data_IF_211938263220
#
_entry.id   IF_211938263220
#
_cell.length_a   1.000
_cell.length_b   1.000
_cell.length_c   1.000
_cell.angle_alpha   90.00
_cell.angle_beta   90.00
_cell.angle_gamma   90.00
#
_symmetry.space_group_name_H-M   'P 1'
#
loop_
_entity.id
_entity.type
_entity.pdbx_description
1 polymer ?
#
# COMPACT_ATOMS: atom_id res chain seq x y z
N UNK A 1 7.09 -27.12 -17.84
CA UNK A 1 7.22 -26.04 -16.56
C UNK A 1 7.16 -27.35 -15.74
N UNK A 2 7.98 -27.78 -15.30
CA UNK A 2 8.78 -28.80 -14.07
C UNK A 2 7.61 -27.45 -12.25
N UNK A 3 6.49 -27.77 -12.32
CA UNK A 3 6.35 -28.01 -10.98
C UNK A 3 7.05 -28.88 -9.98
N UNK A 4 7.68 -28.12 -9.12
CA UNK A 4 8.93 -28.75 -8.69
C UNK A 4 7.43 -28.73 -7.19
N UNK A 5 7.15 -30.61 -6.75
CA UNK A 5 6.42 -30.35 -5.29
C UNK A 5 7.11 -30.44 -4.13
N UNK A 6 6.79 -30.06 -3.31
CA UNK A 6 7.79 -30.61 -2.35
C UNK A 6 7.74 -32.08 -1.61
N UNK A 7 9.21 -32.20 -1.00
CA UNK A 7 9.49 -33.82 -0.54
C UNK A 7 8.56 -33.91 0.57
N UNK A 8 8.44 -35.43 1.20
CA UNK A 8 8.10 -35.45 2.28
C UNK A 8 8.46 -34.57 3.69
N UNK A 9 9.76 -35.13 3.26
CA UNK A 9 10.85 -34.55 4.58
C UNK A 9 11.02 -32.54 4.90
N UNK A 10 10.18 -31.97 3.50
CA UNK A 10 10.21 -30.56 3.67
C UNK A 10 8.54 -30.59 4.51
N UNK A 11 7.64 -31.02 3.77
CA UNK A 11 6.40 -30.70 4.50
C UNK A 11 6.18 -31.45 6.00
N UNK A 12 7.27 -32.42 6.53
CA UNK A 12 7.07 -32.43 7.89
C UNK A 12 8.09 -31.73 8.79
N UNK A 13 8.44 -31.05 8.48
CA UNK A 13 9.49 -29.72 8.84
C UNK A 13 8.29 -28.19 9.19
N UNK A 14 7.42 -28.39 8.20
CA UNK A 14 6.33 -27.31 8.22
C UNK A 14 5.56 -27.23 9.04
N UNK A 15 5.45 -26.35 9.88
CA UNK A 15 3.91 -26.21 10.89
C UNK A 15 2.60 -26.38 10.20
N UNK A 16 1.75 -27.01 10.39
CA UNK A 16 0.19 -26.82 9.54
C UNK A 16 -0.57 -25.98 10.53
N UNK A 17 -0.55 -24.97 10.40
CA UNK A 17 -1.37 -23.88 11.39
C UNK A 17 -3.21 -23.79 10.38
N UNK A 18 -3.93 -23.67 11.35
CA UNK A 18 -5.66 -24.21 10.31
C UNK A 18 -5.60 -22.77 9.60
N UNK A 19 -6.05 -21.99 8.73
CA UNK A 19 -6.50 -21.03 8.17
C UNK A 19 -7.80 -20.75 9.27
N UNK A 20 -7.93 -19.20 9.53
CA UNK A 20 -8.52 -18.32 10.78
C UNK A 20 -10.44 -18.49 9.73
N UNK A 21 -11.25 -18.62 9.82
CA UNK A 21 -12.52 -18.52 9.41
C UNK A 21 -12.07 -16.77 8.47
N UNK A 22 -12.78 -17.00 7.71
CA UNK A 22 -12.98 -15.72 6.54
C UNK A 22 -13.44 -14.61 7.48
N UNK A 23 -14.03 -14.15 8.51
CA UNK A 23 -14.90 -13.48 9.13
C UNK A 23 -13.20 -12.97 9.93
N UNK A 24 -12.66 -13.50 10.73
CA UNK A 24 -11.50 -13.43 11.21
C UNK A 24 -10.12 -12.70 10.17
N UNK A 25 -10.49 -13.33 9.40
CA UNK A 25 -8.90 -13.13 8.34
C UNK A 25 -10.00 -11.63 7.58
N UNK A 26 -10.67 -11.01 7.64
CA UNK A 26 -11.17 -10.23 7.51
C UNK A 26 -10.86 -8.37 8.73
N UNK A 27 -10.58 -9.29 9.38
CA UNK A 27 -10.48 -8.47 10.61
C UNK A 27 -8.72 -7.94 10.58
N UNK A 28 -8.22 -8.84 9.78
CA UNK A 28 -7.00 -8.67 9.82
C UNK A 28 -5.96 -8.10 8.60
N UNK A 29 -7.24 -7.31 7.41
CA UNK A 29 -6.77 -6.72 6.55
C UNK A 29 -6.14 -5.02 6.91
N UNK A 30 -5.36 -5.01 6.65
CA UNK A 30 -4.71 -3.81 6.99
C UNK A 30 -4.38 -2.94 5.67
N UNK A 31 -5.01 -1.60 5.19
CA UNK A 31 -4.80 -1.01 3.99
C UNK A 31 -3.44 0.19 4.61
N UNK A 32 -2.15 0.24 4.03
CA UNK A 32 -1.61 0.98 4.07
C UNK A 32 -1.35 2.12 3.14
N UNK A 33 -1.79 3.48 3.53
CA UNK A 33 -1.62 4.72 2.36
C UNK A 33 -0.69 5.54 3.18
N UNK A 34 -0.04 5.84 1.93
CA UNK A 34 0.86 6.90 2.23
C UNK A 34 1.21 8.47 1.02
N UNK A 35 -0.11 9.66 2.21
CA UNK A 35 0.13 10.53 0.94
C UNK A 35 1.67 11.61 0.75
N UNK A 36 1.99 11.39 -0.26
CA UNK A 36 3.06 12.32 -0.53
C UNK A 36 2.72 13.22 -1.13
N UNK A 37 2.79 14.98 -1.38
CA UNK A 37 2.91 15.76 -1.68
C UNK A 37 3.62 16.99 -1.64
N UNK A 38 4.21 17.29 -2.94
CA UNK A 38 5.04 18.78 -3.32
C UNK A 38 4.73 19.32 -3.80
N UNK A 39 4.87 20.90 -3.49
CA UNK A 39 5.32 21.57 -4.23
C UNK A 39 6.21 22.96 -4.37
N UNK A 40 6.58 23.11 -5.40
CA UNK A 40 7.75 24.22 -5.66
C UNK A 40 7.57 25.13 -6.90
N UNK A 41 7.62 26.70 -6.30
CA UNK A 41 7.56 27.47 -7.16
C UNK A 41 8.37 28.32 -6.97
N UNK A 42 9.24 28.90 -8.10
CA UNK A 42 9.90 29.84 -8.08
C UNK A 42 10.03 30.92 -8.89
N UNK A 43 10.08 31.97 -8.63
CA UNK A 43 10.27 33.91 -9.60
C UNK A 43 11.25 33.89 -9.72
N UNK A 44 11.40 34.59 -10.65
CA UNK A 44 12.84 35.35 -10.90
C UNK A 44 12.90 36.40 -11.68
N UNK A 45 13.21 37.75 -11.11
CA UNK A 45 12.97 39.21 -11.09
C UNK A 45 12.28 39.70 -11.95
N UNK A 46 11.23 39.51 -11.82
CA UNK A 46 9.76 39.88 -12.93
C UNK A 46 8.68 40.88 -12.02
N UNK A 47 8.59 42.56 -12.31
CA UNK A 47 7.78 43.06 -12.07
C UNK A 47 6.46 42.36 -11.98
N UNK A 48 5.20 42.67 -10.70
CA UNK A 48 4.23 41.86 -11.08
C UNK A 48 4.15 40.45 -11.40
N UNK A 49 5.18 39.44 -11.15
CA UNK A 49 5.31 37.96 -11.20
C UNK A 49 4.03 37.14 -9.71
N UNK A 50 3.50 36.57 -10.36
CA UNK A 50 2.90 35.88 -9.42
C UNK A 50 3.53 34.20 -9.52
N UNK A 51 4.05 33.53 -8.22
CA UNK A 51 4.33 32.31 -7.80
C UNK A 51 3.72 31.58 -7.25
N UNK A 52 2.67 30.51 -8.25
CA UNK A 52 1.56 29.85 -6.74
C UNK A 52 2.26 28.39 -7.19
N UNK A 53 2.44 27.79 -6.36
CA UNK A 53 2.43 25.91 -6.63
C UNK A 53 1.51 25.44 -5.54
N UNK A 54 0.20 24.81 -6.01
CA UNK A 54 -0.93 24.39 -5.02
C UNK A 54 -0.33 22.85 -5.25
N UNK A 55 -0.47 22.32 -3.89
CA UNK A 55 -0.22 20.82 -3.57
C UNK A 55 -1.52 20.01 -3.25
N UNK A 56 -2.70 19.96 -3.95
CA UNK A 56 -3.93 19.69 -3.17
C UNK A 56 -3.65 17.65 -3.25
N UNK A 57 -4.64 17.47 -2.27
CA UNK A 57 -4.03 16.21 -1.73
C UNK A 57 -5.16 15.35 -1.19
N UNK A 58 -6.39 15.01 -2.24
CA UNK A 58 -7.38 14.06 -1.34
C UNK A 58 -6.84 12.40 -1.31
N UNK A 59 -7.13 12.21 0.10
CA UNK A 59 -7.16 10.38 0.07
C UNK A 59 -8.50 9.97 0.93
N UNK A 60 -9.15 9.27 -0.38
CA UNK A 60 -10.64 8.44 0.09
C UNK A 60 -10.00 7.12 -0.32
N UNK A 61 -10.37 6.69 1.15
CA UNK A 61 -10.14 5.00 1.23
C UNK A 61 -11.28 4.32 1.87
N UNK A 62 -11.75 3.84 0.64
CA UNK A 62 -13.04 3.14 1.22
C UNK A 62 -12.68 1.79 1.63
N UNK A 63 -13.31 1.23 2.54
CA UNK A 63 -13.02 -0.52 3.30
C UNK A 63 -14.57 -0.73 3.40
N UNK A 64 -14.87 -1.75 2.61
CA UNK A 64 -15.88 -2.85 2.85
C UNK A 64 -14.85 -4.45 3.34
N UNK A 65 -16.21 -4.94 4.19
CA UNK A 65 -15.79 -6.51 4.35
C UNK A 65 -16.07 -7.22 3.15
#
# INVERSE_FOLDING_TARGET
MLTKGFTLEELEKETIVGLPDRAEMSLVNANVAAPINAAVALNVLSDNSTAYAAATQTNYIPQSI
#
